data_IF_764013455052
#
_entry.id   IF_764013455052
#
_cell.length_a   1.000
_cell.length_b   1.000
_cell.length_c   1.000
_cell.angle_alpha   90.00
_cell.angle_beta   90.00
_cell.angle_gamma   90.00
#
_symmetry.space_group_name_H-M   'P 1'
#
loop_
_entity.id
_entity.type
_entity.pdbx_description
1 polymer ?
#
# COMPACT_ATOMS: atom_id res chain seq x y z
N UNK A 1 -36.21 -2.13 11.22
CA UNK A 1 -34.66 -1.55 11.55
C UNK A 1 -33.51 -2.74 11.48
N UNK A 2 -34.05 -3.86 11.93
CA UNK A 2 -33.04 -4.93 11.47
C UNK A 2 -32.04 -5.20 9.97
N UNK A 3 -33.25 -5.16 9.25
CA UNK A 3 -32.97 -5.59 7.79
C UNK A 3 -31.79 -4.44 7.19
N UNK A 4 -32.21 -2.84 7.56
CA UNK A 4 -31.59 -2.08 7.03
C UNK A 4 -30.26 -1.66 7.65
N UNK A 5 -29.36 -2.25 9.19
CA UNK A 5 -28.50 -2.42 9.91
C UNK A 5 -27.75 -3.14 8.86
N UNK A 6 -28.69 -4.30 8.54
CA UNK A 6 -27.62 -5.54 8.05
C UNK A 6 -27.45 -5.40 6.32
N UNK A 7 -27.96 -4.56 5.84
CA UNK A 7 -28.05 -3.79 4.10
C UNK A 7 -26.19 -2.97 4.23
N UNK A 8 -26.37 -1.97 5.55
CA UNK A 8 -25.54 -1.09 5.51
C UNK A 8 -24.02 -2.13 5.86
N UNK A 9 -24.19 -2.84 6.70
CA UNK A 9 -23.07 -3.16 7.55
C UNK A 9 -22.44 -4.47 5.84
N UNK A 10 -23.46 -5.13 5.41
CA UNK A 10 -22.45 -5.32 3.76
C UNK A 10 -22.22 -4.40 2.97
N UNK A 11 -22.65 -3.31 2.93
CA UNK A 11 -21.99 -1.64 1.87
C UNK A 11 -20.51 -1.69 2.40
N UNK A 12 -20.17 -1.83 3.89
CA UNK A 12 -18.75 -1.20 4.66
C UNK A 12 -18.03 -2.73 3.91
N UNK A 13 -18.66 -4.13 4.36
CA UNK A 13 -17.24 -5.25 3.95
C UNK A 13 -17.16 -5.08 2.48
N UNK A 14 -17.82 -4.80 1.73
CA UNK A 14 -17.84 -4.81 0.01
C UNK A 14 -17.08 -3.80 -0.32
N UNK A 15 -17.08 -2.61 0.15
CA UNK A 15 -16.33 -1.36 0.17
C UNK A 15 -14.85 -1.37 0.58
N UNK A 16 -14.19 -2.49 1.88
CA UNK A 16 -13.47 -2.76 1.95
C UNK A 16 -12.62 -4.05 1.23
N UNK A 17 -13.31 -4.99 0.66
CA UNK A 17 -13.51 -5.80 -0.66
C UNK A 17 -12.76 -4.84 -1.88
N UNK A 18 -13.16 -4.08 -2.52
CA UNK A 18 -13.15 -3.09 -3.23
C UNK A 18 -11.40 -2.29 -3.03
N UNK A 19 -11.28 -2.01 -1.81
CA UNK A 19 -10.23 -1.66 -1.76
C UNK A 19 -9.19 -2.70 -1.49
N UNK A 20 -9.24 -3.99 -0.90
CA UNK A 20 -8.69 -4.93 -0.89
C UNK A 20 -8.01 -5.16 -2.56
N UNK A 21 -9.14 -5.29 -3.19
CA UNK A 21 -8.78 -5.32 -5.02
C UNK A 21 -7.84 -4.60 -5.62
N UNK A 22 -8.11 -3.73 -5.19
CA UNK A 22 -7.38 -2.33 -5.90
C UNK A 22 -5.46 -2.23 -5.22
N UNK A 23 -5.67 -2.62 -3.95
CA UNK A 23 -4.37 -2.81 -3.04
C UNK A 23 -3.48 -4.00 -4.17
N UNK A 24 -4.33 -5.18 -4.01
CA UNK A 24 -3.40 -6.48 -4.69
C UNK A 24 -3.35 -5.86 -6.34
N UNK A 25 -4.55 -4.69 -7.17
CA UNK A 25 -3.92 -4.31 -7.82
C UNK A 25 -2.69 -3.77 -8.57
N UNK A 26 -2.37 -2.92 -7.50
CA UNK A 26 -0.90 -2.18 -7.37
C UNK A 26 -0.01 -2.78 -6.75
N UNK A 27 -0.35 -3.67 -5.95
CA UNK A 27 1.17 -4.80 -5.84
C UNK A 27 1.36 -5.57 -7.00
N UNK A 28 0.51 -5.71 -7.74
CA UNK A 28 1.01 -6.46 -8.69
C UNK A 28 1.61 -5.73 -9.57
N UNK A 29 0.78 -4.86 -9.67
CA UNK A 29 1.31 -3.59 -11.15
C UNK A 29 2.63 -2.92 -10.65
N UNK A 30 3.19 -2.96 -9.23
CA UNK A 30 4.63 -2.57 -8.91
C UNK A 30 5.02 -3.95 -9.15
N UNK A 31 5.52 -4.62 -8.22
CA UNK A 31 6.01 -6.30 -8.68
C UNK A 31 6.21 -6.52 -10.17
N UNK A 32 5.42 -6.14 -11.29
CA UNK A 32 5.98 -6.42 -12.62
C UNK A 32 7.16 -5.97 -12.96
N UNK A 33 8.84 -6.28 -13.58
CA UNK A 33 9.72 -6.04 -13.96
C UNK A 33 9.72 -5.33 -14.84
N UNK A 34 8.61 -4.60 -15.64
CA UNK A 34 8.39 -4.30 -16.97
C UNK A 34 8.50 -2.76 -16.64
N UNK A 35 8.64 -1.98 -15.92
CA UNK A 35 8.40 -0.67 -15.27
C UNK A 35 9.88 -0.68 -14.52
N UNK A 36 10.31 0.18 -15.06
CA UNK A 36 11.63 0.45 -14.58
C UNK A 36 11.37 1.28 -13.39
N UNK A 37 11.90 1.45 -12.14
CA UNK A 37 12.05 2.05 -10.76
C UNK A 37 12.37 3.91 -11.03
N UNK A 38 13.09 4.02 -12.34
CA UNK A 38 12.98 5.29 -12.48
C UNK A 38 11.68 6.12 -13.08
N UNK A 39 10.81 5.52 -13.66
CA UNK A 39 9.09 5.69 -14.24
C UNK A 39 8.48 6.18 -12.76
N UNK A 40 8.23 5.02 -12.09
CA UNK A 40 7.50 4.67 -11.02
C UNK A 40 8.18 6.06 -9.92
N UNK A 41 9.67 6.40 -9.60
CA UNK A 41 9.91 7.47 -9.44
C UNK A 41 9.63 8.81 -9.67
N UNK A 42 9.87 9.14 -10.82
CA UNK A 42 9.08 10.12 -11.64
C UNK A 42 8.24 10.36 -11.68
N UNK A 43 6.71 9.66 -11.71
CA UNK A 43 5.67 9.52 -11.87
C UNK A 43 5.22 10.04 -9.63
N UNK A 44 5.77 9.25 -8.97
CA UNK A 44 5.46 10.06 -7.44
C UNK A 44 5.86 10.80 -7.38
N UNK A 45 6.95 11.74 -7.90
CA UNK A 45 7.89 12.88 -7.44
C UNK A 45 7.14 14.29 -8.57
N UNK A 46 6.65 13.53 -9.85
CA UNK A 46 5.69 14.82 -10.47
C UNK A 46 5.01 15.80 -9.57
N UNK A 47 5.67 17.13 -9.84
CA UNK A 47 4.95 18.25 -9.09
C UNK A 47 2.70 17.94 -9.48
N UNK A 48 2.29 17.27 -9.55
CA UNK A 48 1.09 17.75 -9.97
C UNK A 48 0.55 16.17 -9.11
N UNK A 49 1.75 14.90 -8.91
CA UNK A 49 1.05 14.33 -7.67
C UNK A 49 1.32 15.07 -6.00
N UNK A 50 2.65 15.94 -6.43
CA UNK A 50 2.75 16.63 -5.07
C UNK A 50 2.07 17.73 -4.48
N UNK A 51 1.02 18.35 -5.48
CA UNK A 51 -0.05 19.43 -5.12
C UNK A 51 -1.08 18.51 -5.01
N UNK A 52 -1.41 17.42 -5.62
CA UNK A 52 -2.68 16.66 -5.13
C UNK A 52 -2.96 16.02 -3.54
N UNK A 53 -1.50 15.39 -3.58
CA UNK A 53 -0.73 14.58 -2.24
C UNK A 53 -0.07 15.58 -1.36
N UNK A 54 -0.61 16.28 -0.47
CA UNK A 54 0.52 16.65 0.37
C UNK A 54 1.31 15.75 1.19
N UNK A 55 2.32 15.19 0.79
CA UNK A 55 3.00 13.99 1.08
C UNK A 55 2.25 13.49 2.26
N UNK A 56 2.67 14.69 3.46
CA UNK A 56 3.20 14.79 4.92
C UNK A 56 1.32 14.61 5.11
N UNK A 57 0.58 14.76 4.89
CA UNK A 57 -1.11 14.37 5.24
C UNK A 57 -1.12 12.73 4.94
N UNK A 58 -0.77 12.75 3.81
CA UNK A 58 -0.90 10.82 3.22
C UNK A 58 0.02 9.68 4.04
N UNK A 59 1.09 10.27 4.65
CA UNK A 59 2.02 9.35 5.45
C UNK A 59 1.14 9.32 6.76
N UNK A 60 0.71 10.18 7.62
CA UNK A 60 -0.04 10.23 8.69
C UNK A 60 -1.63 9.56 8.10
N UNK A 61 -2.66 9.67 7.06
CA UNK A 61 -3.63 9.46 6.61
C UNK A 61 -3.62 7.52 6.61
N UNK A 62 -2.52 7.16 5.80
CA UNK A 62 -2.20 5.71 5.90
C UNK A 62 -1.55 5.53 7.12
N UNK A 63 -1.50 5.53 8.20
CA UNK A 63 -1.09 5.17 9.88
C UNK A 63 -2.83 5.29 10.62
N UNK A 64 -3.29 6.59 10.32
CA UNK A 64 -4.52 6.03 10.71
C UNK A 64 -5.66 5.12 9.93
N UNK A 65 -5.55 5.38 9.04
CA UNK A 65 -5.93 3.76 8.13
C UNK A 65 -6.04 2.80 8.60
N UNK A 66 -4.67 2.36 8.77
CA UNK A 66 -3.91 1.41 9.06
C UNK A 66 -4.57 0.65 10.75
N UNK A 67 -4.32 2.06 12.06
CA UNK A 67 -5.13 1.59 13.13
C UNK A 67 -6.33 1.40 13.02
N UNK A 68 -7.03 2.21 12.35
CA UNK A 68 -8.52 1.70 11.76
C UNK A 68 -8.76 0.27 11.15
N UNK A 69 -8.05 -0.76 10.53
CA UNK A 69 -8.10 -1.30 10.22
C UNK A 69 -8.05 -2.79 11.15
N UNK A 70 -6.65 -2.32 12.13
CA UNK A 70 -6.43 -2.73 13.70
C UNK A 70 -7.80 -2.93 14.06
N UNK A 71 -8.33 -1.84 14.54
CA UNK A 71 -9.83 -2.12 15.73
C UNK A 71 -10.91 -2.73 14.95
N UNK A 72 -10.81 -2.39 13.27
CA UNK A 72 -11.71 -3.28 12.78
C UNK A 72 -11.09 -5.28 12.74
N UNK A 73 -10.04 -5.24 13.05
CA UNK A 73 -9.70 -6.73 13.61
C UNK A 73 -9.86 -7.34 14.47
N UNK A 74 -9.71 -6.31 15.31
CA UNK A 74 -9.87 -6.33 16.28
C UNK A 74 -11.56 -6.71 16.98
N UNK A 75 -12.18 -6.02 16.26
CA UNK A 75 -13.99 -5.83 16.39
C UNK A 75 -14.26 -7.41 15.18
N UNK A 76 -13.73 -7.69 14.18
CA UNK A 76 -13.64 -8.96 13.85
C UNK A 76 -13.39 -10.43 14.42
N UNK A 77 -12.34 -10.39 15.19
CA UNK A 77 -12.30 -11.29 16.00
C UNK A 77 -12.57 -11.18 17.36
N UNK A 78 -13.54 -10.31 18.31
CA UNK A 78 -14.48 -10.33 19.19
C UNK A 78 -15.84 -11.05 18.58
N UNK A 79 -15.80 -10.24 16.92
CA UNK A 79 -17.52 -10.70 16.78
C UNK A 79 -17.22 -12.95 16.74
N UNK A 80 -16.53 -13.21 15.68
CA UNK A 80 -15.75 -14.56 16.23
C UNK A 80 -15.86 -15.60 17.37
N UNK A 81 -15.36 -14.58 18.32
CA UNK A 81 -15.56 -15.55 19.61
C UNK A 81 -16.97 -15.04 20.49
N UNK A 82 -17.68 -13.56 20.26
CA UNK A 82 -19.14 -13.63 20.58
C UNK A 82 -19.62 -14.57 20.15
N UNK A 83 -19.93 -14.68 18.78
CA UNK A 83 -20.41 -15.60 18.16
C UNK A 83 -20.85 -17.17 18.63
N UNK A 84 -19.10 -17.66 18.62
CA UNK A 84 -18.59 -18.71 18.91
C UNK A 84 -19.08 -19.24 20.33
N UNK A 85 -19.02 -18.34 21.36
CA UNK A 85 -19.88 -18.61 22.75
C UNK A 85 -20.74 -18.81 22.95
N UNK A 86 -21.71 -17.69 22.10
CA UNK A 86 -23.13 -17.09 22.43
C UNK A 86 -23.98 -18.86 21.59
N UNK A 87 -23.03 -19.94 21.42
CA UNK A 87 -24.04 -21.08 21.58
C UNK A 87 -24.27 -21.49 22.67
N UNK A 88 -23.80 -21.11 23.90
CA UNK A 88 -24.10 -21.36 25.18
C UNK A 88 -25.33 -20.08 25.26
N UNK A 89 -25.49 -18.65 24.58
CA UNK A 89 -26.36 -17.67 25.87
C UNK A 89 -27.37 -17.45 25.33
N UNK A 90 -27.66 -17.51 23.90
CA UNK A 90 -29.33 -16.83 24.07
C UNK A 90 -30.34 -17.73 23.00
N UNK A 91 -31.06 -18.06 24.46
CA UNK A 91 -32.09 -18.42 24.79
C UNK A 91 -33.19 -17.38 24.95
N UNK A 92 -33.17 -16.74 23.70
CA UNK A 92 -33.85 -15.58 23.40
C UNK A 92 -35.65 -15.14 22.57
N UNK A 93 -34.77 -16.32 21.29
CA UNK A 93 -36.66 -16.30 21.10
C UNK A 93 -37.39 -17.77 20.97
N UNK A 94 -38.54 -17.45 21.73
CA UNK A 94 -39.07 -18.84 21.99
C UNK A 94 -40.03 -19.57 21.18
N UNK A 95 -39.68 -18.85 20.03
CA UNK A 95 -40.56 -19.17 18.36
C UNK A 95 -39.84 -19.89 17.62
N UNK A 96 -38.33 -19.82 17.32
CA UNK A 96 -37.47 -20.50 16.67
C UNK A 96 -37.12 -22.24 17.31
N UNK A 97 -37.42 -22.79 16.33
CA UNK A 97 -36.80 -24.37 16.55
C UNK A 97 -35.30 -24.17 16.67
N UNK A 98 -34.59 -25.38 17.73
CA UNK A 98 -33.41 -25.26 17.87
C UNK A 98 -32.74 -25.44 16.92
N UNK A 99 -32.80 -26.72 15.88
CA UNK A 99 -32.16 -25.82 14.05
C UNK A 99 -32.14 -24.90 13.40
N UNK A 100 -33.20 -24.43 13.66
CA UNK A 100 -33.04 -23.08 12.66
C UNK A 100 -32.23 -22.03 12.96
N UNK A 101 -32.19 -21.81 14.97
CA UNK A 101 -31.11 -21.31 15.42
C UNK A 101 -29.74 -21.55 15.21
N UNK A 102 -29.43 -22.71 15.47
CA UNK A 102 -27.96 -23.06 14.92
C UNK A 102 -27.57 -22.92 13.51
N UNK A 103 -28.33 -23.48 12.49
CA UNK A 103 -28.63 -22.43 11.27
C UNK A 103 -28.18 -20.98 10.80
N UNK A 104 -29.23 -20.20 11.84
CA UNK A 104 -28.49 -19.34 11.81
C UNK A 104 -27.03 -18.24 12.41
N UNK A 105 -26.69 -19.17 13.70
CA UNK A 105 -25.58 -18.68 14.26
C UNK A 105 -23.98 -19.15 13.07
N UNK A 106 -24.44 -20.38 12.73
CA UNK A 106 -22.76 -20.76 11.42
C UNK A 106 -23.51 -20.05 10.24
N UNK A 107 -24.30 -19.51 9.57
CA UNK A 107 -24.30 -18.48 8.86
C UNK A 107 -23.63 -17.07 9.43
N UNK A 108 -23.90 -16.43 10.29
CA UNK A 108 -23.10 -15.89 11.12
C UNK A 108 -21.51 -15.71 11.00
N UNK A 109 -21.02 -16.81 11.93
CA UNK A 109 -19.78 -17.23 12.20
C UNK A 109 -19.16 -17.33 10.77
N UNK A 110 -19.60 -17.71 9.88
CA UNK A 110 -19.05 -17.62 8.63
C UNK A 110 -19.20 -17.11 7.80
N UNK A 111 -19.89 -15.37 8.28
CA UNK A 111 -19.58 -14.43 8.14
C UNK A 111 -18.50 -13.36 8.65
N UNK A 112 -18.38 -13.44 9.57
CA UNK A 112 -17.45 -12.96 10.92
C UNK A 112 -16.24 -13.39 10.25
N UNK A 113 -15.92 -14.94 9.84
CA UNK A 113 -14.44 -15.22 9.53
C UNK A 113 -13.74 -14.91 8.25
N UNK A 114 -14.77 -14.70 7.28
CA UNK A 114 -14.71 -13.95 5.95
C UNK A 114 -14.18 -12.49 6.10
N UNK A 115 -15.28 -11.72 6.58
CA UNK A 115 -14.62 -10.60 7.30
C UNK A 115 -13.27 -10.31 7.76
N UNK A 116 -13.09 -11.13 8.72
CA UNK A 116 -11.77 -11.34 9.07
C UNK A 116 -10.09 -11.12 8.27
N UNK A 117 -10.73 -12.39 7.58
CA UNK A 117 -9.85 -12.53 6.42
C UNK A 117 -9.33 -11.20 5.40
N UNK A 118 -10.65 -10.46 5.11
CA UNK A 118 -10.73 -9.21 4.08
C UNK A 118 -9.74 -8.24 5.09
N UNK A 119 -10.23 -8.20 6.11
CA UNK A 119 -9.67 -7.00 6.80
C UNK A 119 -8.24 -7.45 7.44
N UNK A 120 -7.84 -8.72 7.32
CA UNK A 120 -6.23 -8.72 7.75
C UNK A 120 -5.24 -9.07 5.85
N UNK A 121 -6.39 -9.34 5.30
CA UNK A 121 -5.46 -9.38 3.86
C UNK A 121 -5.14 -7.65 3.86
N UNK A 122 -6.20 -6.61 4.15
CA UNK A 122 -6.59 -5.52 3.51
C UNK A 122 -4.82 -4.54 4.66
N UNK A 123 -4.67 -4.89 5.85
CA UNK A 123 -3.81 -4.72 6.34
C UNK A 123 -3.04 -5.10 6.08
N UNK A 124 -2.10 -6.44 5.36
CA UNK A 124 -1.15 -7.09 4.84
C UNK A 124 -0.43 -6.48 3.58
N UNK A 125 -1.64 -6.21 2.64
CA UNK A 125 -1.29 -5.66 1.25
C UNK A 125 -0.68 -4.18 1.63
N UNK A 126 -1.49 -3.45 2.52
CA UNK A 126 -0.98 -2.07 2.45
C UNK A 126 0.04 -1.69 3.17
N UNK A 127 0.64 -3.09 3.83
CA UNK A 127 2.24 -2.93 4.43
C UNK A 127 2.82 -2.84 3.36
N UNK A 128 2.66 -3.97 2.30
CA UNK A 128 3.59 -4.09 1.28
C UNK A 128 3.90 -3.30 0.33
N UNK A 129 2.44 -2.69 -0.06
CA UNK A 129 2.63 -1.18 -0.99
C UNK A 129 3.36 -0.20 -0.30
N UNK A 130 3.11 -0.07 1.21
CA UNK A 130 4.53 0.79 1.71
C UNK A 130 5.63 0.70 1.82
N UNK A 131 5.96 -0.56 1.97
CA UNK A 131 7.59 -1.09 1.56
C UNK A 131 7.84 -1.39 0.50
N UNK A 132 7.20 -1.66 -0.58
CA UNK A 132 7.19 -1.83 -2.08
C UNK A 132 7.54 -0.29 -2.80
N UNK A 133 6.99 0.47 -2.81
CA UNK A 133 7.06 2.14 -3.17
C UNK A 133 8.14 3.14 -2.20
N UNK A 134 8.29 2.43 -1.28
CA UNK A 134 9.67 3.02 -0.36
C UNK A 134 11.03 2.41 -1.35
N UNK A 135 10.98 0.77 -1.19
CA UNK A 135 11.88 0.42 -1.72
C UNK A 135 12.11 0.82 -3.57
N UNK A 136 11.24 1.35 -4.17
CA UNK A 136 11.38 1.50 -5.39
C UNK A 136 12.10 3.07 -5.71
N UNK A 137 11.12 4.05 -4.47
CA UNK A 137 11.78 5.28 -4.69
C UNK A 137 13.48 5.04 -4.12
N UNK A 138 13.74 4.59 -3.19
CA UNK A 138 15.23 4.12 -2.57
C UNK A 138 16.32 4.27 -3.68
N UNK A 139 15.55 2.88 -4.68
CA UNK A 139 16.27 2.50 -5.93
C UNK A 139 16.47 3.79 -6.51
N UNK A 140 15.42 4.35 -7.23
CA UNK A 140 15.82 5.52 -7.85
C UNK A 140 16.82 6.49 -7.52
N UNK A 141 16.63 7.57 -6.36
CA UNK A 141 17.36 7.61 -5.88
C UNK A 141 19.09 7.48 -6.13
N UNK A 142 18.92 6.16 -5.52
CA UNK A 142 20.29 5.89 -5.72
C UNK A 142 21.29 5.17 -7.04
N UNK A 143 20.49 5.46 -8.15
CA UNK A 143 20.65 5.85 -9.37
C UNK A 143 21.11 6.27 -9.77
N UNK A 144 20.28 7.69 -10.06
CA UNK A 144 20.18 9.51 -9.89
C UNK A 144 21.53 9.05 -9.21
N UNK A 145 22.23 9.50 -7.50
CA UNK A 145 23.41 9.33 -7.22
C UNK A 145 24.62 9.15 -7.65
N UNK A 146 24.12 8.23 -8.09
CA UNK A 146 25.71 6.98 -8.83
C UNK A 146 25.57 7.30 -10.43
N UNK A 147 24.52 8.13 -11.21
CA UNK A 147 24.66 8.60 -12.59
C UNK A 147 25.08 10.44 -12.37
N UNK A 148 24.69 10.67 -11.31
CA UNK A 148 25.63 12.07 -10.88
C UNK A 148 26.82 12.09 -10.53
N UNK A 149 27.28 11.33 -9.73
CA UNK A 149 28.76 11.51 -9.16
C UNK A 149 29.36 11.09 -10.85
N UNK A 150 29.21 9.86 -11.60
CA UNK A 150 29.75 9.65 -12.58
C UNK A 150 29.64 10.68 -13.86
N UNK A 151 28.80 11.60 -13.81
CA UNK A 151 28.80 12.57 -14.86
C UNK A 151 29.99 14.03 -14.54
N UNK A 152 29.94 13.80 -12.72
CA UNK A 152 30.49 14.69 -12.17
C UNK A 152 32.43 14.38 -12.11
N UNK A 153 32.60 13.01 -12.28
CA UNK A 153 33.66 12.36 -12.62
C UNK A 153 34.23 12.48 -14.14
N UNK A 154 33.52 12.26 -14.39
CA UNK A 154 33.83 12.13 -15.93
C UNK A 154 33.66 13.80 -16.54
N UNK A 155 32.93 14.81 -16.12
CA UNK A 155 32.88 16.09 -16.99
C UNK A 155 34.11 16.53 -16.93
N UNK A 156 35.19 16.76 -16.09
CA UNK A 156 36.80 16.61 -16.02
C UNK A 156 38.34 16.12 -17.08
N UNK A 157 36.97 15.34 -17.83
CA UNK A 157 38.06 14.92 -19.17
C UNK A 157 37.28 15.41 -20.74
N UNK A 158 35.96 15.05 -20.44
CA UNK A 158 35.91 16.03 -21.81
C UNK A 158 35.69 17.73 -21.88
N UNK A 159 35.56 18.59 -21.22
CA UNK A 159 35.97 19.72 -21.21
C UNK A 159 37.33 20.08 -21.42
N UNK A 160 38.13 19.88 -21.94
CA UNK A 160 39.96 20.00 -22.17
C UNK A 160 39.49 21.72 -22.00
N UNK A 161 40.05 22.03 -20.96
CA UNK A 161 39.97 23.96 -20.11
C UNK A 161 41.00 24.14 -21.84
N UNK A 162 40.46 25.91 -22.07
CA UNK A 162 41.29 26.35 -22.88
C UNK A 162 42.61 26.73 -22.73
N UNK A 163 43.05 26.62 -21.92
CA UNK A 163 44.82 26.42 -21.64
C UNK A 163 45.88 25.51 -22.06
N UNK A 164 44.96 24.05 -22.19
CA UNK A 164 45.35 23.18 -22.60
C UNK A 164 46.10 22.59 -23.99
N UNK A 165 45.10 23.25 -24.80
CA UNK A 165 44.92 23.62 -26.23
C UNK A 165 46.21 24.99 -26.08
N UNK A 166 46.68 26.00 -25.92
CA UNK A 166 47.50 26.63 -25.80
C UNK A 166 48.70 26.33 -25.26
N UNK A 167 48.30 25.53 -24.38
CA UNK A 167 49.80 24.38 -23.96
C UNK A 167 50.37 23.85 -24.88
N UNK A 168 49.86 22.71 -26.00
CA UNK A 168 50.03 21.74 -26.55
C UNK A 168 50.25 23.04 -27.66
N UNK A 169 50.18 24.20 -28.50
CA UNK A 169 50.38 24.72 -29.56
C UNK A 169 51.69 25.13 -29.20
N UNK A 170 52.48 25.62 -28.10
CA UNK A 170 53.35 26.05 -27.60
C UNK A 170 54.34 24.85 -27.46
N UNK A 171 54.11 24.12 -27.04
CA UNK A 171 54.90 22.52 -27.57
C UNK A 171 55.21 21.93 -28.43
N UNK A 172 54.42 22.44 -29.83
CA UNK A 172 54.52 21.82 -31.03
C UNK A 172 54.76 23.33 -32.14
N UNK A 173 55.30 24.37 -31.68
CA UNK A 173 56.40 25.55 -32.23
C UNK A 173 57.59 25.44 -31.41
N UNK A 174 58.38 25.41 -30.49
CA UNK A 174 59.51 24.31 -29.82
C UNK A 174 60.20 23.36 -30.63
N UNK A 175 59.82 22.97 -31.59
CA UNK A 175 60.29 21.62 -32.01
C UNK A 175 60.37 22.17 -33.82
#
# INVERSE_FOLDING_TARGET
MFAIQWSMINLQWSALTAILIVEIFFVILLLIPWISPKVWHAFFHSELVQRIVHWKYFEAGLRIVAAGLVLFLCDAIRSIYVYGQTKDVQAASPIMSTADKDALINMRVYQAERNFFIVGFDLFFGIILKRLITLICLEAELIAEADGTTLHVAKPMRERPPYAKRALEKLTKDD
#
